data_IF_674442112076
#
_entry.id   IF_674442112076
#
_cell.length_a   1.000
_cell.length_b   1.000
_cell.length_c   1.000
_cell.angle_alpha   90.00
_cell.angle_beta   90.00
_cell.angle_gamma   90.00
#
_symmetry.space_group_name_H-M   'P 1'
#
loop_
_entity.id
_entity.type
_entity.pdbx_description
1 polymer ?
#
# COMPACT_ATOMS: atom_id res chain seq x y z
N UNK A 1 -15.26 42.87 26.26
CA UNK A 1 -14.33 41.45 26.04
C UNK A 1 -14.87 41.29 24.43
N UNK A 2 -13.70 41.25 23.58
CA UNK A 2 -13.39 41.35 21.92
C UNK A 2 -14.15 39.75 21.75
N UNK A 3 -15.40 39.89 20.47
CA UNK A 3 -15.19 38.62 19.75
C UNK A 3 -14.83 39.21 18.47
N UNK A 4 -13.38 39.29 17.97
CA UNK A 4 -13.37 39.49 16.50
C UNK A 4 -12.14 38.59 15.84
N UNK A 5 -13.06 37.37 15.63
CA UNK A 5 -12.33 36.46 14.48
C UNK A 5 -12.91 36.21 13.12
N UNK A 6 -14.71 35.68 13.34
CA UNK A 6 -15.13 35.36 11.88
C UNK A 6 -15.54 36.68 11.04
N UNK A 7 -14.99 37.70 10.81
CA UNK A 7 -15.19 38.50 9.89
C UNK A 7 -13.46 38.77 9.21
N UNK A 8 -12.57 38.14 9.37
CA UNK A 8 -11.28 38.55 8.39
C UNK A 8 -11.42 37.52 7.99
N UNK A 9 -11.96 36.24 8.10
CA UNK A 9 -11.38 35.13 6.83
C UNK A 9 -12.62 34.92 6.07
N UNK A 10 -13.76 35.15 6.07
CA UNK A 10 -14.05 35.70 4.65
C UNK A 10 -14.20 36.61 3.54
N UNK A 11 -12.94 37.31 3.92
CA UNK A 11 -12.39 38.53 2.83
C UNK A 11 -11.50 37.69 2.32
N UNK A 12 -11.38 36.66 2.49
CA UNK A 12 -9.51 35.80 1.71
C UNK A 12 -9.97 35.50 0.54
N UNK A 13 -10.98 34.91 0.18
CA UNK A 13 -11.47 34.25 -0.71
C UNK A 13 -12.77 34.64 -1.98
N UNK A 14 -12.98 36.19 -1.49
CA UNK A 14 -13.64 36.68 -1.98
C UNK A 14 -12.84 37.78 -2.99
N UNK A 15 -11.46 37.69 -2.96
CA UNK A 15 -10.45 38.43 -3.99
C UNK A 15 -10.56 38.38 -5.25
N UNK A 16 -11.09 36.60 -5.92
CA UNK A 16 -11.30 36.38 -7.10
C UNK A 16 -12.62 37.21 -7.72
N UNK A 17 -13.59 37.68 -6.78
CA UNK A 17 -14.86 37.62 -6.66
C UNK A 17 -15.20 39.30 -7.39
N UNK A 18 -13.71 39.98 -7.15
CA UNK A 18 -13.14 41.44 -6.75
C UNK A 18 -13.94 42.29 -8.09
N UNK A 19 -13.79 41.50 -9.53
CA UNK A 19 -13.87 42.58 -10.50
C UNK A 19 -15.21 43.16 -10.99
N UNK A 20 -16.32 42.03 -10.06
CA UNK A 20 -17.83 42.65 -10.13
C UNK A 20 -17.88 43.12 -9.04
N UNK A 21 -17.49 43.70 -8.00
CA UNK A 21 -17.81 43.80 -6.80
C UNK A 21 -17.87 45.67 -6.65
N UNK A 22 -17.33 46.15 -7.61
CA UNK A 22 -17.86 47.34 -7.34
C UNK A 22 -19.27 48.14 -7.80
N UNK A 23 -20.07 47.63 -6.13
CA UNK A 23 -21.18 48.67 -5.96
C UNK A 23 -21.96 47.78 -4.75
N UNK A 24 -21.28 47.01 -4.13
CA UNK A 24 -22.21 46.47 -2.91
C UNK A 24 -21.99 47.76 -1.58
N UNK A 25 -23.71 48.47 -1.63
CA UNK A 25 -23.95 49.67 -0.69
C UNK A 25 -24.46 48.52 0.05
N UNK A 26 -24.52 48.43 1.24
CA UNK A 26 -24.60 47.93 2.52
C UNK A 26 -26.22 48.18 2.62
N UNK A 27 -26.54 46.68 2.21
CA UNK A 27 -28.19 46.20 2.55
C UNK A 27 -27.65 45.25 3.37
N UNK A 28 -28.90 44.67 4.26
CA UNK A 28 -28.96 42.95 4.84
C UNK A 28 -29.57 42.06 3.47
N UNK A 29 -30.67 42.66 2.82
CA UNK A 29 -31.00 41.99 1.82
C UNK A 29 -29.87 41.39 0.87
N UNK A 30 -28.90 42.56 0.60
CA UNK A 30 -27.30 41.98 -0.18
C UNK A 30 -27.00 40.91 0.33
N UNK A 31 -26.92 40.90 1.47
CA UNK A 31 -25.56 40.12 2.20
C UNK A 31 -26.93 38.48 2.75
N UNK A 32 -27.97 38.66 2.51
CA UNK A 32 -28.87 37.31 2.61
C UNK A 32 -28.40 36.70 1.03
N UNK A 33 -28.78 37.58 0.22
CA UNK A 33 -28.50 37.15 -1.28
C UNK A 33 -26.90 36.00 -1.56
N UNK A 34 -26.27 36.35 -0.92
CA UNK A 34 -25.12 36.24 -0.98
C UNK A 34 -24.95 34.98 0.21
N UNK A 35 -25.73 34.95 1.35
CA UNK A 35 -26.18 33.59 2.15
C UNK A 35 -26.32 32.97 1.43
N UNK A 36 -27.27 33.03 0.66
CA UNK A 36 -28.16 32.10 -0.10
C UNK A 36 -27.77 31.41 -0.99
N UNK A 37 -26.90 31.84 -2.06
CA UNK A 37 -25.80 31.62 -3.21
C UNK A 37 -25.19 30.73 -2.69
N UNK A 38 -23.92 30.75 -1.63
CA UNK A 38 -23.00 30.62 -1.39
C UNK A 38 -23.52 28.75 -0.39
N UNK A 39 -24.95 28.97 -0.08
CA UNK A 39 -25.45 27.73 0.87
C UNK A 39 -26.32 26.87 -0.83
N UNK A 40 -26.21 27.65 -1.63
CA UNK A 40 -26.48 26.70 -3.01
C UNK A 40 -24.92 26.04 -3.57
N UNK A 41 -23.76 26.93 -3.70
CA UNK A 41 -22.75 26.24 -3.91
C UNK A 41 -22.32 24.95 -3.26
N UNK A 42 -22.40 25.18 -2.35
CA UNK A 42 -22.35 24.00 -0.78
C UNK A 42 -23.08 23.11 -1.18
N UNK A 43 -24.35 23.31 -1.02
CA UNK A 43 -25.22 22.03 -1.38
C UNK A 43 -24.69 21.50 -2.48
N UNK A 44 -24.58 21.98 -3.76
CA UNK A 44 -23.90 21.12 -5.27
C UNK A 44 -22.70 20.48 -5.18
N UNK A 45 -21.87 21.26 -4.11
CA UNK A 45 -20.43 20.10 -3.61
C UNK A 45 -20.77 19.06 -2.95
N UNK A 46 -21.51 19.11 -2.36
CA UNK A 46 -22.10 18.03 -0.85
C UNK A 46 -22.64 16.99 -1.88
N UNK A 47 -23.37 17.10 -2.94
CA UNK A 47 -23.88 16.44 -3.57
C UNK A 47 -23.09 15.69 -4.88
N UNK A 48 -22.07 16.60 -5.49
CA UNK A 48 -21.40 15.97 -5.89
C UNK A 48 -20.05 15.04 -4.83
N UNK A 49 -19.82 15.70 -3.84
CA UNK A 49 -19.19 14.70 -3.05
C UNK A 49 -19.55 13.57 -2.77
N UNK A 50 -20.75 13.06 -2.48
CA UNK A 50 -21.74 12.22 -2.35
C UNK A 50 -21.50 11.02 -3.63
N UNK A 51 -21.53 11.49 -4.58
CA UNK A 51 -21.70 10.54 -6.06
C UNK A 51 -20.01 10.32 -5.97
N UNK A 52 -19.13 11.28 -5.66
CA UNK A 52 -17.58 10.73 -5.75
C UNK A 52 -16.88 11.53 -4.39
N UNK A 53 -16.55 10.61 -3.57
CA UNK A 53 -15.39 10.88 -2.61
C UNK A 53 -14.35 11.74 -3.41
N UNK A 54 -13.38 11.64 -4.19
CA UNK A 54 -12.70 12.02 -4.20
C UNK A 54 -12.73 13.94 -4.74
N UNK A 55 -14.26 14.34 -5.03
CA UNK A 55 -14.09 15.40 -4.64
C UNK A 55 -13.90 16.29 -3.75
N UNK A 56 -14.27 16.18 -2.62
CA UNK A 56 -13.24 16.47 -1.64
C UNK A 56 -12.46 17.41 -1.60
N UNK A 57 -11.25 17.03 -3.21
CA UNK A 57 -10.58 18.15 -3.62
C UNK A 57 -11.20 19.46 -4.06
N UNK A 58 -11.91 19.97 -4.26
CA UNK A 58 -12.48 21.04 -4.71
C UNK A 58 -13.30 21.65 -3.82
N UNK A 59 -13.75 20.86 -2.93
CA UNK A 59 -14.17 21.49 -1.73
C UNK A 59 -13.90 22.82 -0.93
N UNK A 60 -14.47 23.60 -0.24
CA UNK A 60 -14.21 24.69 0.96
C UNK A 60 -13.28 23.89 1.80
N UNK A 61 -12.32 24.65 3.07
CA UNK A 61 -11.53 24.57 3.75
C UNK A 61 -12.54 23.55 4.69
N UNK A 62 -13.79 24.15 5.10
CA UNK A 62 -14.98 24.32 5.71
C UNK A 62 -15.74 22.69 5.62
N UNK A 63 -15.59 22.33 4.63
CA UNK A 63 -16.39 21.32 4.01
C UNK A 63 -15.25 20.08 4.38
N UNK A 64 -13.73 20.44 3.74
CA UNK A 64 -12.83 19.37 3.89
C UNK A 64 -12.88 19.33 5.62
N UNK A 65 -13.06 20.44 6.67
CA UNK A 65 -13.34 20.30 7.79
C UNK A 65 -14.65 19.12 8.84
N UNK A 66 -15.25 19.07 7.94
CA UNK A 66 -16.36 18.33 7.81
C UNK A 66 -16.36 17.06 8.31
N UNK A 67 -16.94 16.90 9.80
CA UNK A 67 -16.09 15.37 9.86
C UNK A 67 -17.57 13.94 9.04
N UNK A 68 -18.50 14.71 9.35
CA UNK A 68 -19.70 13.79 8.44
C UNK A 68 -19.69 13.86 6.92
N UNK A 69 -19.33 14.57 6.25
CA UNK A 69 -18.98 14.99 4.71
C UNK A 69 -17.65 14.15 4.42
N UNK A 70 -16.28 14.65 5.38
CA UNK A 70 -15.00 13.62 5.30
C UNK A 70 -15.75 11.95 4.99
N UNK A 71 -16.00 11.83 6.22
CA UNK A 71 -16.92 10.34 6.60
C UNK A 71 -17.52 9.45 5.63
N UNK A 72 -18.38 10.68 4.70
CA UNK A 72 -18.87 9.92 3.69
C UNK A 72 -18.37 9.86 2.65
N UNK A 73 -17.15 10.56 1.99
CA UNK A 73 -16.13 10.48 1.11
C UNK A 73 -15.56 9.09 1.41
N UNK A 74 -14.44 8.91 2.52
CA UNK A 74 -13.77 8.49 2.87
C UNK A 74 -14.67 6.79 2.54
N UNK A 75 -15.63 6.65 3.31
CA UNK A 75 -16.42 5.50 3.59
C UNK A 75 -16.68 4.54 1.06
N UNK A 76 -16.93 5.97 0.42
CA UNK A 76 -16.85 5.52 -0.47
C UNK A 76 -15.56 5.12 -1.43
N UNK A 77 -14.16 6.38 -1.41
CA UNK A 77 -12.99 5.84 -1.25
C UNK A 77 -12.27 6.32 -0.45
N UNK A 78 -11.63 5.68 0.29
CA UNK A 78 -10.58 5.78 1.28
C UNK A 78 -9.51 6.79 0.95
N UNK A 79 -9.06 7.00 -0.51
CA UNK A 79 -8.59 7.93 -1.22
C UNK A 79 -8.76 9.29 -0.89
N UNK A 80 -9.92 9.91 -0.52
CA UNK A 80 -10.13 10.87 -0.12
C UNK A 80 -9.83 11.24 1.10
N UNK A 81 -9.36 10.70 1.71
CA UNK A 81 -8.84 11.14 3.00
C UNK A 81 -7.39 12.41 2.84
N UNK A 82 -7.11 12.36 1.97
CA UNK A 82 -5.94 13.20 1.46
C UNK A 82 -6.06 14.44 1.70
N UNK A 83 -7.90 14.74 1.10
CA UNK A 83 -8.20 16.24 1.05
C UNK A 83 -8.62 16.60 2.61
N UNK A 84 -8.88 15.70 3.46
CA UNK A 84 -9.79 15.93 4.66
C UNK A 84 -8.52 16.91 5.20
N UNK A 85 -9.10 17.98 6.45
CA UNK A 85 -8.34 18.94 7.12
C UNK A 85 -7.37 17.93 7.69
N UNK A 86 -6.49 18.75 8.56
CA UNK A 86 -5.62 17.76 9.75
C UNK A 86 -6.18 16.65 10.32
N UNK A 87 -7.17 17.63 11.05
CA UNK A 87 -7.61 17.41 12.57
C UNK A 87 -8.30 15.90 12.28
N UNK A 88 -8.67 15.78 10.81
CA UNK A 88 -9.64 14.83 10.74
C UNK A 88 -8.56 13.44 10.36
N UNK A 89 -7.28 13.92 9.57
CA UNK A 89 -6.35 13.35 9.13
C UNK A 89 -5.64 12.14 10.24
N UNK A 90 -6.11 13.15 11.73
CA UNK A 90 -5.60 12.40 12.96
C UNK A 90 -6.67 12.01 13.58
N UNK A 91 -8.32 11.57 13.28
CA UNK A 91 -9.31 11.09 13.93
C UNK A 91 -9.41 9.50 13.07
N UNK A 92 -8.89 9.00 14.54
CA UNK A 92 -9.08 6.98 14.36
C UNK A 92 -10.15 6.68 13.44
N UNK A 93 -11.05 7.00 13.57
CA UNK A 93 -12.82 6.51 13.03
C UNK A 93 -12.43 6.48 11.55
N UNK A 94 -12.06 7.94 11.48
CA UNK A 94 -12.49 8.13 10.04
C UNK A 94 -11.21 7.92 8.99
N UNK A 95 -9.96 7.72 9.80
CA UNK A 95 -8.31 6.82 9.55
C UNK A 95 -8.94 5.32 9.06
N UNK A 96 -10.03 4.67 10.12
CA UNK A 96 -10.35 3.12 10.24
C UNK A 96 -11.27 3.00 9.28
N UNK A 97 -11.83 4.12 8.68
CA UNK A 97 -12.97 4.12 7.45
C UNK A 97 -12.79 3.74 6.60
N UNK A 98 -11.40 4.80 6.06
CA UNK A 98 -10.61 5.11 5.08
C UNK A 98 -9.47 4.14 4.56
N UNK A 99 -8.74 3.58 5.35
CA UNK A 99 -8.32 2.13 5.16
C UNK A 99 -9.04 0.64 5.17
N UNK A 100 -9.89 0.51 6.09
CA UNK A 100 -10.87 -0.56 5.41
C UNK A 100 -11.30 -0.17 4.48
N UNK A 101 -11.32 1.14 3.15
CA UNK A 101 -12.27 1.20 1.95
C UNK A 101 -11.00 0.69 1.06
N UNK A 102 -9.98 0.97 1.64
CA UNK A 102 -8.29 1.23 0.89
C UNK A 102 -7.47 1.45 2.02
N UNK A 103 -6.69 0.24 1.97
CA UNK A 103 -5.58 0.07 3.14
C UNK A 103 -4.51 1.35 2.58
N UNK A 104 -4.15 1.53 1.20
CA UNK A 104 -3.02 2.36 0.74
C UNK A 104 -3.73 3.79 1.36
N UNK A 105 -4.79 4.12 2.19
CA UNK A 105 -4.85 5.45 2.49
C UNK A 105 -4.26 5.45 3.77
N UNK A 106 -3.67 4.80 4.17
CA UNK A 106 -3.06 4.86 5.26
C UNK A 106 -2.01 6.35 5.04
N UNK A 107 -1.10 6.26 3.99
CA UNK A 107 -0.39 7.12 3.69
C UNK A 107 -0.39 8.93 3.97
N UNK A 108 -2.50 8.95 3.95
CA UNK A 108 -2.43 10.34 4.35
C UNK A 108 -3.03 10.47 5.57
N UNK A 109 -3.13 9.47 6.84
CA UNK A 109 -3.16 9.61 7.29
C UNK A 109 -2.04 10.14 8.44
N UNK A 110 -2.30 10.99 9.72
CA UNK A 110 -1.12 11.88 10.53
C UNK A 110 -0.80 10.48 10.78
N UNK A 111 1.22 11.76 11.17
CA UNK A 111 2.08 10.36 11.27
C UNK A 111 1.63 9.37 12.63
N UNK A 112 1.41 10.06 13.60
CA UNK A 112 0.75 9.25 15.01
C UNK A 112 0.03 7.87 14.43
N UNK A 113 -1.09 7.94 13.51
CA UNK A 113 -1.58 7.18 13.27
C UNK A 113 -0.95 5.82 12.38
N UNK A 114 -0.08 6.32 11.41
CA UNK A 114 0.95 5.42 10.94
C UNK A 114 1.81 4.58 11.69
N UNK A 115 1.64 5.11 13.33
CA UNK A 115 2.67 4.76 13.83
C UNK A 115 1.55 3.58 14.83
N UNK A 116 0.32 3.23 15.19
CA UNK A 116 -0.75 3.10 15.65
C UNK A 116 -0.66 1.98 15.12
N UNK A 117 -0.63 0.43 16.16
CA UNK A 117 -0.72 -0.26 15.38
C UNK A 117 -2.15 -1.54 15.04
N UNK A 118 -3.36 -0.80 15.55
CA UNK A 118 -4.13 -0.86 15.52
C UNK A 118 -4.93 -0.67 14.18
N UNK A 119 -4.55 0.51 14.13
CA UNK A 119 -4.88 1.56 12.45
C UNK A 119 -3.74 0.72 11.32
N UNK A 120 -2.80 0.39 11.44
CA UNK A 120 -1.85 -0.29 10.73
C UNK A 120 -2.21 -1.66 10.12
N UNK A 121 -2.23 -2.07 11.09
CA UNK A 121 -2.85 -3.82 11.13
C UNK A 121 -4.17 -3.65 10.28
N UNK A 122 -4.98 -3.06 10.67
CA UNK A 122 -6.43 -2.75 9.88
C UNK A 122 -5.72 -2.68 8.04
N UNK A 123 -5.13 -1.55 7.73
CA UNK A 123 -4.77 -1.39 6.44
C UNK A 123 -4.19 -2.09 5.95
N UNK A 124 -3.22 -3.11 7.04
CA UNK A 124 -2.20 -4.39 6.03
C UNK A 124 -3.48 -5.58 5.77
N UNK A 125 -4.54 -5.71 6.14
CA UNK A 125 -5.41 -6.98 6.13
C UNK A 125 -6.06 -6.20 5.29
N UNK A 126 -6.72 -5.10 5.03
CA UNK A 126 -6.81 -4.76 3.49
C UNK A 126 -5.88 -4.59 2.71
N UNK A 127 -4.96 -3.90 2.63
CA UNK A 127 -3.43 -4.36 1.52
C UNK A 127 -2.42 -4.98 2.17
N UNK A 128 -1.47 -5.92 2.09
CA UNK A 128 -0.48 -5.71 2.47
C UNK A 128 0.73 -5.03 2.29
N UNK A 129 0.70 -4.26 1.15
CA UNK A 129 1.72 -3.09 0.94
C UNK A 129 1.43 -2.01 1.41
N UNK A 130 -0.06 -1.81 2.17
CA UNK A 130 -0.07 -0.80 3.14
C UNK A 130 0.91 -0.43 4.18
N UNK A 131 1.70 -1.81 4.73
CA UNK A 131 3.33 -1.66 5.20
C UNK A 131 4.25 -0.76 4.91
N UNK A 132 4.33 -0.10 3.89
CA UNK A 132 5.36 0.63 3.04
C UNK A 132 4.79 2.22 3.93
N UNK A 133 3.50 2.74 4.54
CA UNK A 133 3.39 3.77 4.64
C UNK A 133 3.39 3.87 6.61
N UNK A 134 3.45 2.81 7.09
CA UNK A 134 3.81 2.56 9.03
C UNK A 134 5.24 3.01 9.34
N UNK A 135 5.29 3.42 10.37
CA UNK A 135 6.16 3.78 10.41
C UNK A 135 7.63 2.67 10.41
N UNK A 136 9.20 3.14 10.59
CA UNK A 136 10.49 1.68 10.40
C UNK A 136 10.09 0.96 11.90
N UNK A 137 9.21 1.66 13.10
CA UNK A 137 9.39 0.83 13.97
C UNK A 137 8.45 -0.52 13.97
N UNK A 138 7.09 0.05 13.09
CA UNK A 138 6.31 -1.16 12.70
C UNK A 138 6.32 -2.09 11.77
N UNK A 139 7.06 -1.78 10.48
CA UNK A 139 8.02 -2.31 9.87
C UNK A 139 8.90 -3.14 10.02
N UNK A 140 9.81 -3.29 11.49
CA UNK A 140 9.95 -4.08 12.54
C UNK A 140 9.51 -5.00 13.02
N UNK A 141 8.35 -4.63 13.55
CA UNK A 141 7.37 -5.67 14.34
C UNK A 141 7.14 -6.86 13.61
N UNK A 142 7.50 -8.08 13.75
CA UNK A 142 7.02 -9.46 13.35
C UNK A 142 6.21 -10.08 12.83
N UNK A 143 5.63 -10.13 14.04
CA UNK A 143 3.88 -10.32 13.83
C UNK A 143 3.17 -9.26 12.78
N UNK A 144 3.38 -7.77 12.57
CA UNK A 144 2.39 -7.21 11.19
C UNK A 144 3.60 -7.05 10.00
N UNK A 145 4.49 -7.88 10.54
CA UNK A 145 4.99 -7.90 9.17
C UNK A 145 4.62 -9.44 8.22
N UNK A 146 4.36 -10.47 9.27
CA UNK A 146 4.03 -11.75 9.11
C UNK A 146 2.26 -11.67 8.46
N UNK A 147 1.95 -11.04 9.05
CA UNK A 147 0.17 -10.91 8.89
C UNK A 147 0.61 -10.21 7.48
N UNK A 148 1.52 -9.07 7.07
CA UNK A 148 1.23 -8.23 5.77
C UNK A 148 1.85 -8.72 4.64
N UNK A 149 2.49 -10.00 5.04
CA UNK A 149 3.10 -10.91 3.95
C UNK A 149 2.13 -11.96 3.58
N UNK A 150 1.29 -12.28 4.52
CA UNK A 150 0.37 -13.40 4.51
C UNK A 150 -0.80 -13.13 3.31
N UNK A 151 -1.10 -11.64 3.99
CA UNK A 151 -1.71 -11.04 2.89
C UNK A 151 -1.79 -11.14 1.55
N UNK A 152 -0.37 -10.39 1.40
CA UNK A 152 0.72 -9.96 0.03
C UNK A 152 1.72 -10.28 0.58
N UNK A 153 2.19 -11.45 -0.20
CA UNK A 153 3.81 -11.75 -0.18
C UNK A 153 4.80 -10.54 -0.52
N UNK A 154 3.92 -9.43 -1.61
CA UNK A 154 5.20 -8.63 -1.95
C UNK A 154 5.40 -7.80 -1.12
N UNK A 155 4.84 -7.63 0.32
CA UNK A 155 4.45 -6.66 1.11
C UNK A 155 6.21 -6.89 1.79
N UNK A 156 7.01 -8.16 1.69
CA UNK A 156 8.36 -8.50 2.30
C UNK A 156 9.29 -7.09 2.29
N UNK A 157 9.20 -6.77 0.78
CA UNK A 157 9.61 -5.44 0.73
C UNK A 157 9.95 -4.11 1.74
N UNK A 158 8.92 -4.14 2.22
CA UNK A 158 8.75 -3.15 2.95
C UNK A 158 9.27 -3.18 4.49
N UNK A 159 9.04 -4.61 5.05
CA UNK A 159 10.04 -5.34 6.39
C UNK A 159 11.19 -4.38 6.45
N UNK A 160 11.59 -4.36 7.83
CA UNK A 160 12.80 -3.95 8.55
C UNK A 160 13.83 -5.40 7.59
N UNK A 161 15.41 -4.97 7.47
CA UNK A 161 16.11 -5.67 7.06
C UNK A 161 16.42 -6.97 8.08
N UNK A 162 16.18 -6.72 9.61
CA UNK A 162 16.06 -7.48 9.95
C UNK A 162 15.05 -8.79 9.67
N UNK A 163 13.57 -8.36 10.00
CA UNK A 163 12.53 -9.26 9.19
C UNK A 163 12.87 -9.78 8.40
N UNK A 164 13.55 -9.78 7.00
CA UNK A 164 13.86 -9.80 5.73
C UNK A 164 15.21 -11.34 5.74
N UNK A 165 16.03 -10.97 6.89
CA UNK A 165 16.61 -11.93 7.17
C UNK A 165 16.45 -13.54 8.42
N UNK A 166 14.81 -13.38 8.76
CA UNK A 166 14.38 -13.88 9.22
C UNK A 166 13.48 -15.31 7.82
N UNK A 167 14.33 -16.54 8.02
CA UNK A 167 13.87 -17.22 7.11
C UNK A 167 12.44 -17.71 6.63
N UNK A 168 12.33 -17.95 7.80
CA UNK A 168 10.54 -18.40 8.36
C UNK A 168 9.78 -17.44 7.64
N UNK A 169 9.86 -16.25 7.56
CA UNK A 169 8.85 -14.96 7.11
C UNK A 169 9.44 -15.16 5.94
N UNK A 170 10.34 -14.96 5.32
CA UNK A 170 10.78 -15.57 3.60
C UNK A 170 10.00 -16.78 2.90
N UNK A 171 10.26 -17.62 3.41
CA UNK A 171 9.30 -18.97 3.01
C UNK A 171 7.98 -18.91 3.17
N UNK A 172 7.46 -17.85 4.35
CA UNK A 172 5.96 -17.89 4.43
C UNK A 172 5.67 -16.70 2.92
N UNK A 173 6.57 -16.05 2.91
CA UNK A 173 6.29 -14.97 1.52
C UNK A 173 6.01 -15.70 0.16
N UNK A 174 7.18 -16.82 0.10
CA UNK A 174 6.81 -17.56 -0.34
C UNK A 174 6.24 -17.95 -1.27
N UNK A 175 5.33 -18.96 -0.76
CA UNK A 175 4.46 -19.58 -0.15
C UNK A 175 3.03 -19.02 -0.47
N UNK A 176 2.92 -17.46 -0.30
CA UNK A 176 1.95 -17.05 -0.90
C UNK A 176 1.47 -16.75 -2.71
N UNK A 177 0.14 -17.21 -3.01
CA UNK A 177 0.13 -17.20 -4.28
C UNK A 177 0.07 -16.08 -4.43
N UNK A 178 1.14 -15.80 -5.94
CA UNK A 178 1.21 -14.05 -6.61
C UNK A 178 -0.27 -13.84 -7.32
N UNK A 179 -0.61 -13.46 -6.98
CA UNK A 179 -2.07 -12.63 -7.42
C UNK A 179 -1.81 -11.96 -8.96
N UNK A 180 -0.36 -11.61 -9.39
CA UNK A 180 0.21 -11.12 -10.44
C UNK A 180 -0.14 -12.13 -11.35
N UNK A 181 -0.40 -13.46 -11.34
CA UNK A 181 -0.76 -14.57 -12.22
C UNK A 181 -1.68 -14.38 -13.55
N UNK A 182 -1.99 -13.37 -13.39
CA UNK A 182 -2.68 -13.07 -14.85
C UNK A 182 -1.72 -12.16 -15.54
N UNK A 183 -1.17 -13.13 -16.43
CA UNK A 183 -0.32 -12.45 -17.48
C UNK A 183 -0.40 -11.64 -18.69
N UNK A 184 -0.19 -10.78 -18.84
CA UNK A 184 -0.24 -10.01 -19.59
C UNK A 184 0.30 -10.51 -21.10
N UNK A 185 -0.34 -11.54 -22.25
CA UNK A 185 1.23 -11.74 -23.05
C UNK A 185 1.94 -10.67 -23.67
N UNK A 186 1.59 -9.81 -23.95
CA UNK A 186 2.36 -8.62 -24.47
C UNK A 186 3.59 -8.08 -24.32
N UNK A 187 4.31 -8.24 -23.20
CA UNK A 187 5.50 -7.81 -22.87
C UNK A 187 6.37 -9.25 -22.54
N UNK A 188 7.82 -9.49 -23.76
CA UNK A 188 8.21 -10.36 -22.98
C UNK A 188 9.40 -9.46 -22.41
N UNK A 189 9.11 -9.71 -20.73
CA UNK A 189 10.36 -9.10 -19.97
C UNK A 189 10.63 -10.77 -19.01
N UNK A 190 11.92 -10.74 -18.37
CA UNK A 190 12.05 -11.37 -17.57
C UNK A 190 10.96 -11.34 -16.12
N UNK A 191 10.08 -12.76 -16.35
CA UNK A 191 8.35 -12.24 -15.59
C UNK A 191 8.60 -12.37 -14.05
N UNK A 192 8.39 -11.13 -13.55
CA UNK A 192 8.08 -11.36 -12.14
C UNK A 192 7.38 -11.97 -11.82
N UNK A 193 8.11 -13.17 -11.43
CA UNK A 193 7.40 -14.20 -9.92
C UNK A 193 7.33 -13.28 -8.72
N UNK A 194 6.54 -13.55 -7.57
CA UNK A 194 7.07 -13.16 -6.16
C UNK A 194 8.17 -13.30 -5.77
N UNK A 195 9.16 -12.35 -6.21
CA UNK A 195 10.23 -12.82 -5.78
C UNK A 195 10.64 -12.20 -4.38
N UNK A 196 9.64 -12.86 -3.44
CA UNK A 196 10.11 -12.71 -2.15
C UNK A 196 11.62 -12.75 -1.95
N UNK A 197 12.69 -13.77 -2.75
CA UNK A 197 14.13 -13.73 -2.61
C UNK A 197 14.62 -12.61 -2.98
N UNK A 198 13.98 -11.96 -3.68
CA UNK A 198 14.80 -10.41 -4.11
C UNK A 198 14.86 -9.50 -2.94
N UNK A 199 14.00 -9.98 -2.40
CA UNK A 199 13.94 -8.74 -0.93
C UNK A 199 15.32 -9.56 0.16
N UNK A 200 14.88 -10.73 0.27
CA UNK A 200 15.69 -11.51 1.42
C UNK A 200 17.14 -11.00 1.01
N UNK A 201 17.72 -11.05 2.91
CA UNK A 201 18.64 -10.55 3.11
C UNK A 201 20.02 -11.33 2.69
N UNK A 202 20.98 -10.84 2.57
CA UNK A 202 22.36 -11.74 1.55
C UNK A 202 22.43 -12.61 2.20
N UNK A 203 22.41 -12.50 3.38
CA UNK A 203 22.72 -14.12 4.86
C UNK A 203 21.87 -15.06 4.17
N UNK A 204 20.83 -14.92 4.30
CA UNK A 204 20.09 -15.87 3.51
C UNK A 204 20.07 -16.87 2.36
N UNK A 205 20.96 -15.76 1.66
CA UNK A 205 20.77 -16.43 0.41
C UNK A 205 22.07 -16.85 -0.06
N UNK A 206 23.18 -17.04 1.42
CA UNK A 206 24.16 -17.89 1.65
C UNK A 206 24.19 -19.28 2.44
N UNK A 207 23.18 -19.28 2.77
CA UNK A 207 22.87 -20.48 3.74
C UNK A 207 21.78 -20.93 2.54
N UNK A 208 23.04 -22.81 3.00
CA UNK A 208 22.63 -23.67 1.90
C UNK A 208 21.33 -24.04 2.50
N UNK A 209 21.09 -24.35 3.87
CA UNK A 209 19.73 -25.05 4.00
C UNK A 209 18.48 -24.42 3.79
N UNK A 210 18.71 -23.10 3.58
CA UNK A 210 17.38 -22.32 3.53
C UNK A 210 17.16 -21.97 2.31
N UNK A 211 18.21 -22.13 1.41
CA UNK A 211 18.08 -21.89 -0.30
C UNK A 211 17.48 -23.31 -0.70
N UNK A 212 18.31 -24.41 -0.31
CA UNK A 212 17.27 -25.82 -0.40
C UNK A 212 16.27 -25.68 -0.18
N UNK A 213 15.26 -25.62 0.73
CA UNK A 213 14.31 -25.38 1.01
C UNK A 213 13.21 -24.23 0.62
N UNK A 214 13.98 -23.20 0.18
CA UNK A 214 13.22 -22.22 -1.12
C UNK A 214 13.51 -22.58 -2.44
N UNK A 215 14.62 -23.78 -3.09
CA UNK A 215 14.76 -24.22 -4.23
C UNK A 215 13.28 -25.87 -4.37
N UNK A 216 12.96 -26.14 -2.95
CA UNK A 216 11.94 -26.93 -2.90
C UNK A 216 10.30 -26.31 -3.25
N UNK A 217 10.38 -24.96 -3.43
CA UNK A 217 9.19 -24.06 -3.23
C UNK A 217 9.10 -23.70 -4.64
N UNK A 218 10.39 -23.10 -5.39
CA UNK A 218 10.51 -22.57 -6.40
C UNK A 218 11.72 -22.56 -7.13
N UNK A 219 11.70 -23.00 -8.67
CA UNK A 219 12.56 -23.75 -9.48
C UNK A 219 13.91 -22.23 -9.99
N UNK A 220 13.08 -20.81 -9.11
CA UNK A 220 14.13 -19.78 -9.64
C UNK A 220 14.50 -19.54 -8.18
N UNK A 221 14.35 -19.96 -7.58
CA UNK A 221 15.50 -19.60 -5.98
C UNK A 221 16.74 -19.73 -6.74
N UNK A 222 17.01 -20.50 -7.31
CA UNK A 222 18.55 -20.81 -7.28
C UNK A 222 19.27 -19.78 -8.28
N UNK A 223 18.56 -19.11 -9.07
CA UNK A 223 18.88 -17.74 -9.32
C UNK A 223 19.34 -16.31 -8.54
N UNK A 224 18.75 -16.93 -7.07
CA UNK A 224 19.46 -16.02 -6.33
C UNK A 224 20.32 -16.28 -5.43
N UNK A 225 20.51 -17.41 -5.41
CA UNK A 225 21.47 -18.14 -4.28
C UNK A 225 22.83 -17.13 -4.19
N UNK A 226 23.68 -17.32 -3.64
CA UNK A 226 24.90 -16.54 -3.84
C UNK A 226 25.81 -17.16 -4.49
N UNK A 227 27.01 -16.89 -5.06
CA UNK A 227 27.79 -17.12 -6.14
C UNK A 227 28.47 -18.35 -5.77
N UNK A 228 28.78 -18.28 -4.69
CA UNK A 228 29.06 -19.83 -3.54
C UNK A 228 28.69 -20.72 -3.94
N UNK A 229 27.57 -20.69 -3.89
CA UNK A 229 26.77 -21.55 -3.59
C UNK A 229 26.30 -21.97 -4.98
N UNK A 230 25.73 -21.37 -6.20
CA UNK A 230 25.70 -21.60 -7.31
C UNK A 230 27.28 -22.32 -8.18
N UNK A 231 28.49 -22.03 -8.05
CA UNK A 231 29.55 -22.59 -8.02
C UNK A 231 29.65 -23.93 -7.48
N UNK A 232 29.01 -24.29 -6.50
CA UNK A 232 29.24 -25.98 -5.53
C UNK A 232 28.09 -27.34 -6.34
N UNK A 233 28.26 -27.96 -7.02
CA UNK A 233 28.13 -28.92 -7.51
C UNK A 233 27.39 -29.79 -7.06
N UNK A 234 27.91 -29.91 -5.53
CA UNK A 234 26.58 -30.59 -4.86
C UNK A 234 25.64 -29.87 -3.82
N UNK A 235 25.83 -29.15 -3.74
CA UNK A 235 24.08 -28.04 -3.57
C UNK A 235 23.29 -27.83 -4.95
N UNK A 236 23.67 -27.50 -6.29
CA UNK A 236 22.78 -27.38 -7.28
C UNK A 236 21.99 -28.57 -7.54
N UNK A 237 23.17 -29.89 -7.56
CA UNK A 237 22.54 -31.49 -7.40
C UNK A 237 21.34 -31.78 -6.33
N UNK A 238 21.67 -31.60 -5.09
CA UNK A 238 20.62 -31.37 -4.05
C UNK A 238 19.53 -30.60 -4.04
N UNK A 239 19.37 -29.51 -4.80
CA UNK A 239 18.38 -28.72 -4.80
C UNK A 239 17.65 -29.29 -5.57
N UNK A 240 18.04 -30.10 -6.72
CA UNK A 240 17.42 -30.10 -8.20
C UNK A 240 17.09 -31.61 -7.45
N UNK A 241 17.43 -32.50 -6.81
CA UNK A 241 16.62 -33.74 -6.34
C UNK A 241 16.28 -33.78 -5.32
N UNK A 242 15.89 -32.28 -4.61
CA UNK A 242 14.51 -32.35 -3.30
C UNK A 242 13.40 -32.18 -4.13
N UNK A 243 13.45 -31.39 -5.46
CA UNK A 243 12.30 -31.46 -6.39
C UNK A 243 11.97 -32.87 -6.77
N UNK A 244 12.32 -33.42 -7.16
CA UNK A 244 12.12 -34.48 -8.10
C UNK A 244 11.09 -35.25 -6.96
N UNK A 245 11.39 -35.61 -5.72
CA UNK A 245 10.49 -35.79 -5.08
C UNK A 245 9.13 -35.06 -4.93
N UNK A 246 8.86 -34.02 -5.35
CA UNK A 246 7.74 -33.20 -5.38
C UNK A 246 6.87 -32.68 -6.53
N UNK A 247 7.75 -33.20 -8.16
CA UNK A 247 7.22 -32.49 -8.93
C UNK A 247 6.76 -33.55 -10.51
N UNK A 248 6.17 -34.76 -10.52
CA UNK A 248 6.14 -35.20 -11.77
C UNK A 248 5.88 -34.87 -12.74
N UNK A 249 5.77 -33.47 -13.26
CA UNK A 249 5.34 -33.09 -14.69
C UNK A 249 5.78 -31.41 -14.84
N UNK A 250 6.90 -31.36 -14.99
CA UNK A 250 7.26 -30.11 -15.61
C UNK A 250 9.06 -29.72 -16.57
N UNK A 251 8.96 -29.24 -17.56
CA UNK A 251 9.90 -29.45 -18.52
C UNK A 251 11.58 -29.31 -18.50
N UNK A 252 11.69 -29.21 -17.14
CA UNK A 252 13.12 -28.89 -16.82
C UNK A 252 13.84 -30.33 -16.27
N UNK A 253 13.20 -31.04 -16.21
CA UNK A 253 13.27 -32.86 -16.27
C UNK A 253 14.67 -33.03 -17.63
N UNK A 254 13.91 -32.72 -18.69
CA UNK A 254 14.48 -32.71 -19.97
C UNK A 254 16.21 -32.41 -19.99
N UNK A 255 16.41 -31.23 -19.30
CA UNK A 255 17.60 -30.55 -18.91
C UNK A 255 18.93 -31.87 -17.97
N UNK A 256 17.56 -32.56 -16.91
CA UNK A 256 18.64 -33.70 -16.08
C UNK A 256 18.96 -34.51 -16.48
N UNK A 257 18.18 -35.11 -17.95
CA UNK A 257 17.90 -36.60 -18.65
C UNK A 257 19.59 -36.58 -19.91
N UNK A 258 19.65 -35.13 -20.16
CA UNK A 258 20.81 -34.49 -20.77
C UNK A 258 21.89 -34.62 -20.26
N UNK A 259 21.79 -34.37 -18.94
CA UNK A 259 23.07 -34.15 -17.94
C UNK A 259 23.75 -35.69 -17.10
N UNK A 260 22.58 -36.48 -16.72
CA UNK A 260 23.07 -37.67 -16.49
C UNK A 260 23.30 -38.34 -17.80
N UNK A 261 23.32 -37.93 -19.20
CA UNK A 261 23.63 -38.37 -20.34
C UNK A 261 25.12 -38.48 -21.07
N UNK A 262 25.67 -37.40 -20.26
CA UNK A 262 26.91 -37.32 -20.51
C UNK A 262 28.03 -37.97 -19.68
N UNK A 263 27.19 -38.27 -18.36
CA UNK A 263 28.66 -38.96 -17.24
C UNK A 263 28.65 -40.82 -17.41
N UNK A 264 27.51 -40.76 -18.57
CA UNK A 264 28.16 -42.53 -18.98
C UNK A 264 28.43 -42.27 -20.67
N UNK A 265 29.18 -41.38 -20.89
CA UNK A 265 30.03 -41.33 -22.11
C UNK A 265 31.48 -40.88 -21.40
#
# INVERSE_FOLDING_TARGET
>A
GIPKSNSMVVLAHAASVKSEAKGWVADERSAAKVAQFLRSEHAATIAQIQRNGLALRYASLQIRADRDIVLAAVQQQGEALQFAADELRADVDIVLTAVKANGLALRHAAPELRDDIGVVNAAVQQNGEALEHATKRLRGNRHLVTNAVTTHGAALRFAANAIRGDPEIVLLAMKQPNKSRRVQPSQPGPYKACNALQYAAAELKRNRTFMLEAASLDDWALGHADDTLKADPAFVLEALQRRSAHVTNHPCVVTLAVINRMDQM
#
